data_IF_570290368209
#
_entry.id   IF_570290368209
#
_cell.length_a   1.000
_cell.length_b   1.000
_cell.length_c   1.000
_cell.angle_alpha   90.00
_cell.angle_beta   90.00
_cell.angle_gamma   90.00
#
_symmetry.space_group_name_H-M   'P 1'
#
loop_
_entity.id
_entity.type
_entity.pdbx_description
1 polymer ?
#
# COMPACT_ATOMS: atom_id res chain seq x y z
N UNK A 1 29.28 72.03 17.38
CA UNK A 1 28.39 71.11 16.65
C UNK A 1 28.18 70.65 15.70
N UNK A 2 28.13 68.95 16.25
CA UNK A 2 28.68 67.85 15.50
C UNK A 2 27.50 67.24 15.35
N UNK A 3 27.20 66.98 14.37
CA UNK A 3 25.51 66.43 13.40
C UNK A 3 26.35 64.81 13.66
N UNK A 4 25.93 63.62 14.16
CA UNK A 4 26.13 62.07 14.20
C UNK A 4 25.10 61.74 13.18
N UNK A 5 25.76 61.26 12.14
CA UNK A 5 24.52 60.36 11.26
C UNK A 5 24.40 59.23 11.73
N UNK A 6 23.45 58.60 11.88
CA UNK A 6 23.23 57.37 12.22
C UNK A 6 22.53 56.66 11.09
N UNK A 7 23.81 55.47 10.98
CA UNK A 7 23.71 54.50 9.75
C UNK A 7 22.83 53.47 10.31
N UNK A 8 21.21 53.10 10.22
CA UNK A 8 20.29 52.19 10.21
C UNK A 8 21.14 51.23 9.05
N UNK A 9 21.83 50.12 9.28
CA UNK A 9 22.20 48.73 8.73
C UNK A 9 20.60 47.89 9.21
N UNK A 10 20.10 47.81 7.96
CA UNK A 10 18.54 46.79 7.58
C UNK A 10 19.79 45.76 6.95
N UNK A 11 19.50 44.74 7.56
CA UNK A 11 19.94 43.39 7.96
C UNK A 11 18.61 42.69 6.67
N UNK A 12 18.70 42.87 5.43
CA UNK A 12 17.74 42.05 4.98
C UNK A 12 17.96 40.58 4.79
N UNK A 13 17.52 39.75 6.29
CA UNK A 13 17.45 38.28 6.31
C UNK A 13 16.45 37.87 4.83
N UNK A 14 17.60 37.47 3.67
CA UNK A 14 17.21 36.74 3.06
C UNK A 14 16.41 35.47 3.40
N UNK A 15 15.56 34.69 3.76
CA UNK A 15 14.76 33.80 3.59
C UNK A 15 15.54 32.79 2.65
N UNK A 16 15.96 32.25 2.34
CA UNK A 16 16.36 31.62 1.26
C UNK A 16 15.69 30.31 1.63
N UNK A 17 14.62 30.60 1.03
CA UNK A 17 13.43 28.89 0.83
C UNK A 17 14.52 27.99 -0.25
N UNK A 18 15.04 27.04 0.41
CA UNK A 18 15.73 26.10 -0.85
C UNK A 18 14.90 25.49 -0.92
N UNK A 19 13.94 26.00 -2.51
CA UNK A 19 13.04 25.03 -3.04
C UNK A 19 14.05 23.85 -3.21
N UNK A 20 13.71 22.74 -2.64
CA UNK A 20 14.12 21.52 -2.83
C UNK A 20 13.53 20.96 -4.64
N UNK A 21 14.65 21.30 -5.71
CA UNK A 21 14.19 21.20 -6.61
C UNK A 21 13.38 19.83 -6.69
N UNK A 22 12.58 19.54 -7.17
CA UNK A 22 11.70 18.33 -7.46
C UNK A 22 12.06 17.81 -8.30
N UNK A 23 13.31 16.22 -7.95
CA UNK A 23 13.74 15.49 -8.51
C UNK A 23 12.62 14.41 -9.46
N UNK A 24 13.48 14.70 -10.80
CA UNK A 24 12.46 13.72 -11.64
C UNK A 24 12.55 12.58 -11.52
N UNK A 25 11.74 11.75 -11.88
CA UNK A 25 12.12 10.19 -11.19
C UNK A 25 11.49 9.48 -12.88
N UNK A 26 12.59 8.36 -13.03
CA UNK A 26 12.47 7.93 -14.49
C UNK A 26 11.93 6.64 -14.10
N UNK A 27 11.01 5.93 -14.96
CA UNK A 27 11.12 4.86 -15.11
C UNK A 27 11.30 4.31 -16.84
N UNK A 28 11.52 3.35 -17.44
CA UNK A 28 11.75 2.92 -18.12
C UNK A 28 11.53 1.50 -18.49
N UNK A 29 11.21 0.91 -19.22
CA UNK A 29 11.39 -0.32 -19.99
C UNK A 29 11.24 -0.94 -21.02
N UNK A 30 11.91 -1.78 -21.26
CA UNK A 30 11.55 -3.18 -22.43
C UNK A 30 10.79 -4.27 -22.10
N UNK A 31 9.87 -4.33 -23.51
CA UNK A 31 8.62 -5.13 -22.89
C UNK A 31 8.69 -6.06 -24.29
N UNK A 32 9.26 -7.47 -23.87
CA UNK A 32 9.65 -8.35 -25.25
C UNK A 32 8.08 -9.99 -24.79
N UNK A 33 7.78 -9.98 -26.03
CA UNK A 33 6.77 -11.28 -25.88
C UNK A 33 5.58 -11.03 -25.50
N UNK A 34 5.24 -9.55 -25.19
CA UNK A 34 3.82 -9.33 -24.82
C UNK A 34 2.38 -9.06 -26.24
N UNK A 35 1.47 -10.02 -25.72
CA UNK A 35 0.54 -10.50 -26.74
C UNK A 35 -0.17 -8.92 -26.95
N UNK A 36 -0.63 -8.10 -26.35
CA UNK A 36 -1.32 -6.55 -26.04
C UNK A 36 -0.62 -5.88 -26.99
N UNK A 37 -1.64 -4.90 -27.77
CA UNK A 37 -0.89 -3.81 -28.50
C UNK A 37 -0.77 -2.61 -27.54
N UNK A 38 -1.16 -2.51 -26.37
CA UNK A 38 -0.45 -1.59 -25.23
C UNK A 38 0.04 -2.13 -24.37
N UNK A 39 1.52 -0.90 -23.21
CA UNK A 39 1.93 -1.09 -22.77
C UNK A 39 1.46 -0.37 -21.52
N UNK A 40 0.97 -0.51 -20.21
CA UNK A 40 0.82 0.42 -19.08
C UNK A 40 1.38 0.35 -18.17
N UNK A 41 2.32 1.73 -17.83
CA UNK A 41 2.46 2.10 -16.65
C UNK A 41 1.91 2.53 -15.61
N UNK A 42 1.41 1.97 -14.79
CA UNK A 42 0.23 2.44 -13.41
C UNK A 42 0.74 2.59 -12.15
N UNK A 43 0.67 3.64 -11.30
CA UNK A 43 0.39 3.81 -10.27
C UNK A 43 -0.61 3.70 -9.26
N UNK A 44 -0.27 2.53 -8.49
CA UNK A 44 -1.32 2.50 -7.08
C UNK A 44 -2.00 3.69 -6.46
N UNK A 45 -1.06 4.11 -5.82
CA UNK A 45 -1.30 5.31 -5.02
C UNK A 45 -1.82 6.70 -5.71
N UNK A 46 -1.64 7.15 -6.74
CA UNK A 46 -2.11 8.43 -8.00
C UNK A 46 -2.32 7.93 -9.12
N UNK A 47 -3.59 7.64 -9.71
CA UNK A 47 -3.89 7.17 -11.29
C UNK A 47 -3.01 8.32 -12.19
N UNK A 48 -2.57 9.68 -11.41
CA UNK A 48 -2.09 10.74 -12.22
C UNK A 48 -0.81 10.69 -12.84
N UNK A 49 -0.21 9.55 -11.89
CA UNK A 49 1.14 8.71 -12.51
C UNK A 49 0.88 7.92 -13.20
N UNK A 50 0.38 7.42 -14.45
CA UNK A 50 0.21 6.34 -15.32
C UNK A 50 0.32 6.91 -16.56
N UNK A 51 0.93 5.80 -17.41
CA UNK A 51 1.27 6.34 -19.06
C UNK A 51 0.78 4.94 -19.45
N UNK A 52 -0.07 5.67 -20.66
CA UNK A 52 -0.10 4.52 -21.88
C UNK A 52 1.16 4.02 -23.16
N UNK A 53 1.33 3.01 -23.69
CA UNK A 53 2.32 3.18 -24.96
C UNK A 53 1.85 2.23 -25.36
N UNK A 54 2.53 2.62 -26.88
CA UNK A 54 1.84 1.41 -28.06
C UNK A 54 2.46 0.44 -27.77
N UNK A 55 2.53 -0.90 -28.22
CA UNK A 55 3.70 -2.20 -28.24
C UNK A 55 4.36 -1.94 -29.61
N UNK A 56 5.89 -1.77 -29.24
CA UNK A 56 6.37 -1.66 -30.60
C UNK A 56 7.41 -2.52 -29.80
N UNK A 57 8.26 -4.13 -30.63
CA UNK A 57 9.05 -4.81 -30.56
C UNK A 57 10.63 -4.17 -30.63
N UNK A 58 11.24 -4.37 -29.12
CA UNK A 58 12.59 -3.38 -29.28
C UNK A 58 12.69 -2.26 -28.83
N UNK A 59 11.26 -1.69 -28.51
CA UNK A 59 11.82 -0.11 -28.51
C UNK A 59 11.41 -0.04 -26.83
N UNK A 60 12.27 0.72 -26.63
CA UNK A 60 12.43 1.68 -25.07
C UNK A 60 11.21 2.38 -25.03
N UNK A 61 10.14 2.37 -24.03
CA UNK A 61 9.30 3.25 -23.48
C UNK A 61 9.61 4.04 -22.00
N UNK A 62 9.31 4.93 -22.02
CA UNK A 62 10.25 6.17 -20.85
C UNK A 62 9.06 6.48 -20.53
N UNK A 63 9.11 6.96 -19.07
CA UNK A 63 8.28 7.84 -18.24
C UNK A 63 9.10 8.95 -17.19
N UNK A 64 9.13 9.74 -17.68
CA UNK A 64 9.57 10.54 -16.71
C UNK A 64 8.38 11.38 -15.75
N UNK A 65 8.72 11.28 -14.09
CA UNK A 65 7.20 12.11 -13.91
C UNK A 65 7.82 12.47 -12.15
N UNK A 66 6.91 13.14 -11.62
CA UNK A 66 7.59 13.86 -10.47
C UNK A 66 6.71 13.08 -9.15
N UNK A 67 7.32 12.96 -7.89
CA UNK A 67 7.11 12.16 -6.76
C UNK A 67 7.47 12.48 -5.99
N UNK A 68 6.53 12.77 -4.38
CA UNK A 68 7.54 13.53 -3.31
C UNK A 68 7.70 12.48 -2.20
N UNK A 69 6.88 10.88 -2.74
CA UNK A 69 7.24 10.21 -2.05
C UNK A 69 7.33 8.64 -2.58
N UNK A 70 7.47 7.92 -1.76
CA UNK A 70 8.01 6.23 -2.77
C UNK A 70 6.35 6.46 -3.48
N UNK A 71 6.66 5.68 -4.61
CA UNK A 71 5.67 5.14 -5.44
C UNK A 71 5.70 3.52 -5.88
N UNK A 72 4.53 2.94 -5.95
CA UNK A 72 4.32 1.37 -6.03
C UNK A 72 3.74 1.79 -7.22
N UNK A 73 4.91 1.22 -8.82
CA UNK A 73 4.01 1.38 -10.06
C UNK A 73 4.27 -0.17 -10.78
N UNK A 74 3.33 -0.23 -11.69
CA UNK A 74 3.17 -1.57 -12.25
C UNK A 74 3.32 -1.60 -13.71
N UNK A 75 4.15 -2.63 -13.94
CA UNK A 75 4.29 -2.36 -15.94
C UNK A 75 3.34 -3.56 -16.12
N UNK A 76 2.22 -3.16 -17.02
CA UNK A 76 0.84 -3.94 -17.21
C UNK A 76 0.11 -4.96 -16.07
N UNK A 77 0.05 -3.95 -14.83
CA UNK A 77 -0.47 -4.78 -13.82
C UNK A 77 0.15 -6.17 -13.47
N UNK A 78 1.61 -6.53 -13.92
CA UNK A 78 1.93 -7.73 -13.57
C UNK A 78 3.50 -7.69 -12.64
N UNK A 79 3.93 -6.45 -13.46
CA UNK A 79 5.63 -6.29 -12.60
C UNK A 79 5.53 -5.64 -11.47
N UNK A 80 5.25 -5.51 -10.89
CA UNK A 80 5.57 -4.31 -9.98
C UNK A 80 6.82 -3.87 -9.01
N UNK A 81 7.05 -2.34 -9.41
CA UNK A 81 8.11 -2.01 -9.18
C UNK A 81 7.97 -0.32 -7.89
N UNK A 82 9.01 -0.21 -7.60
CA UNK A 82 9.52 0.57 -6.16
C UNK A 82 10.05 1.68 -7.06
N UNK A 83 9.56 2.95 -6.75
CA UNK A 83 10.63 3.95 -7.28
C UNK A 83 10.59 5.28 -5.81
N UNK A 84 11.24 5.70 -5.60
CA UNK A 84 11.69 7.14 -4.57
C UNK A 84 11.70 8.14 -5.70
N UNK A 85 12.02 9.07 -5.14
CA UNK A 85 11.99 10.98 -5.84
C UNK A 85 13.48 10.49 -6.38
N UNK A 86 13.80 10.73 -7.62
CA UNK A 86 15.27 11.01 -7.91
C UNK A 86 15.67 9.77 -8.45
N UNK A 87 14.66 8.33 -8.07
CA UNK A 87 14.98 7.44 -9.02
C UNK A 87 15.08 7.42 -10.20
N UNK A 88 15.99 6.55 -10.94
CA UNK A 88 16.16 6.37 -12.15
C UNK A 88 16.25 4.32 -12.30
N UNK A 89 14.92 4.22 -12.53
CA UNK A 89 14.71 2.51 -13.27
C UNK A 89 14.37 2.19 -14.82
N UNK A 90 15.35 1.39 -15.20
CA UNK A 90 15.19 0.51 -16.40
C UNK A 90 14.93 -0.90 -16.16
N UNK A 91 13.79 -1.26 -16.56
CA UNK A 91 13.26 -2.65 -16.68
C UNK A 91 13.01 -3.38 -17.79
N UNK A 92 13.97 -4.45 -17.50
CA UNK A 92 13.72 -5.67 -18.75
C UNK A 92 12.51 -6.57 -18.65
N UNK A 93 11.62 -6.55 -19.28
CA UNK A 93 10.28 -7.53 -19.07
C UNK A 93 9.95 -8.64 -19.96
N UNK A 94 10.71 -9.52 -20.12
CA UNK A 94 10.02 -10.76 -20.97
C UNK A 94 9.38 -11.67 -20.50
N UNK A 95 8.41 -11.82 -22.06
CA UNK A 95 7.64 -12.56 -21.33
C UNK A 95 7.43 -14.11 -22.34
N UNK A 96 7.64 -14.95 -21.85
CA UNK A 96 7.71 -16.70 -22.54
C UNK A 96 6.69 -17.84 -21.91
N UNK A 97 5.23 -17.12 -22.92
CA UNK A 97 4.38 -17.80 -22.01
C UNK A 97 3.72 -17.81 -20.72
N UNK A 98 3.78 -18.81 -19.40
CA UNK A 98 3.45 -18.14 -18.56
C UNK A 98 4.30 -17.81 -17.10
N UNK A 99 5.78 -17.58 -18.00
CA UNK A 99 6.87 -16.99 -17.22
C UNK A 99 7.15 -15.29 -17.59
N UNK A 100 7.68 -15.13 -16.43
CA UNK A 100 7.74 -13.80 -16.97
C UNK A 100 9.45 -13.07 -16.98
N UNK A 101 10.36 -13.03 -17.09
CA UNK A 101 11.75 -12.72 -16.54
C UNK A 101 11.93 -11.23 -17.07
N UNK A 102 12.66 -10.87 -15.45
CA UNK A 102 12.45 -9.52 -15.10
C UNK A 102 13.80 -9.03 -14.65
N UNK A 103 14.46 -8.21 -15.08
CA UNK A 103 16.10 -7.62 -14.77
C UNK A 103 15.89 -6.09 -14.38
N UNK A 104 17.23 -5.67 -13.62
CA UNK A 104 16.63 -4.33 -13.22
C UNK A 104 18.01 -3.93 -13.96
N UNK A 105 18.17 -2.38 -13.93
CA UNK A 105 19.52 -1.63 -14.42
C UNK A 105 19.04 -0.09 -13.92
N UNK A 106 19.55 0.91 -13.90
CA UNK A 106 19.65 2.28 -13.25
C UNK A 106 19.93 2.46 -11.72
N UNK A 107 20.20 3.55 -11.09
CA UNK A 107 20.27 4.33 -10.22
C UNK A 107 20.73 2.96 -8.51
N UNK A 108 21.60 3.12 -7.98
CA UNK A 108 21.99 2.12 -7.39
C UNK A 108 20.91 1.25 -6.26
N UNK A 109 20.20 2.45 -5.22
CA UNK A 109 19.29 2.23 -4.24
C UNK A 109 17.85 1.96 -5.33
N UNK A 110 17.26 2.40 -6.44
CA UNK A 110 16.44 1.93 -7.09
C UNK A 110 16.59 0.17 -7.23
N UNK A 111 17.88 -0.24 -7.47
CA UNK A 111 17.85 -1.23 -8.87
C UNK A 111 17.77 -2.44 -7.44
N UNK A 112 18.60 -2.23 -5.85
CA UNK A 112 18.32 -2.90 -4.67
C UNK A 112 16.97 -2.67 -4.32
N UNK A 113 16.27 -1.76 -4.32
CA UNK A 113 14.75 -1.56 -3.63
C UNK A 113 13.98 -2.69 -4.87
N UNK A 114 14.29 -2.73 -6.03
CA UNK A 114 13.13 -3.75 -6.98
C UNK A 114 14.06 -5.19 -6.90
N UNK A 115 15.18 -5.59 -6.90
CA UNK A 115 15.33 -6.80 -5.86
C UNK A 115 15.13 -7.27 -4.98
N UNK A 116 14.77 -6.69 -3.69
CA UNK A 116 14.13 -6.94 -2.87
C UNK A 116 12.75 -7.35 -3.09
N UNK A 117 11.74 -6.55 -3.48
CA UNK A 117 10.43 -6.93 -4.51
C UNK A 117 10.57 -8.06 -4.70
N UNK A 118 11.46 -8.34 -6.07
CA UNK A 118 11.88 -9.58 -6.75
C UNK A 118 11.74 -10.60 -5.65
N UNK A 119 13.03 -10.73 -4.72
CA UNK A 119 13.07 -11.52 -3.68
C UNK A 119 11.99 -12.39 -2.84
N UNK A 120 11.07 -11.17 -2.43
CA UNK A 120 9.70 -11.17 -2.05
C UNK A 120 9.06 -12.35 -2.88
N UNK A 121 8.81 -11.66 -3.80
CA UNK A 121 7.91 -12.70 -4.78
C UNK A 121 8.30 -14.00 -5.26
N UNK A 122 9.87 -13.96 -5.04
CA UNK A 122 10.72 -15.40 -5.53
C UNK A 122 10.30 -16.60 -3.89
N UNK A 123 10.33 -15.45 -3.09
CA UNK A 123 9.96 -16.62 -1.74
C UNK A 123 8.47 -17.11 -1.43
N UNK A 124 7.70 -15.96 -1.81
CA UNK A 124 5.94 -16.63 -1.56
C UNK A 124 5.88 -17.34 -2.61
N UNK A 125 6.69 -17.37 -4.02
CA UNK A 125 6.61 -19.00 -4.83
C UNK A 125 7.53 -19.98 -4.41
N UNK A 126 8.11 -19.85 -3.91
CA UNK A 126 9.22 -21.21 -3.26
C UNK A 126 8.21 -21.80 -2.12
N UNK A 127 7.39 -20.91 -1.13
CA UNK A 127 6.75 -21.45 -0.27
C UNK A 127 5.25 -22.03 -0.77
N UNK A 128 5.13 -21.67 -1.99
CA UNK A 128 3.65 -22.17 -2.61
C UNK A 128 2.68 -21.06 -2.06
N UNK A 129 3.03 -19.73 -1.26
CA UNK A 129 2.03 -19.50 -0.60
C UNK A 129 0.98 -18.42 -1.31
N UNK A 130 -0.03 -18.74 -1.35
CA UNK A 130 -1.78 -18.26 -2.07
C UNK A 130 -1.51 -16.68 -1.47
N UNK A 131 -1.59 -15.52 -1.64
CA UNK A 131 -2.48 -14.84 -1.30
C UNK A 131 -3.76 -14.16 -1.65
N UNK A 132 -4.61 -15.02 -2.53
CA UNK A 132 -5.91 -14.31 -2.66
C UNK A 132 -6.51 -15.12 -1.83
N UNK A 133 -6.83 -14.49 -1.26
CA UNK A 133 -8.17 -15.39 -0.31
C UNK A 133 -9.64 -15.69 -0.70
N UNK A 134 -9.86 -14.37 -1.45
CA UNK A 134 -11.19 -14.78 -2.60
C UNK A 134 -11.12 -15.92 -3.66
N UNK A 135 -10.27 -16.76 -4.05
CA UNK A 135 -9.68 -17.51 -5.09
C UNK A 135 -10.17 -19.03 -4.33
N UNK A 136 -10.93 -19.76 -4.58
CA UNK A 136 -11.11 -20.82 -3.90
C UNK A 136 -9.78 -21.96 -4.35
N UNK A 137 -8.54 -21.34 -4.67
CA UNK A 137 -7.14 -22.25 -4.52
C UNK A 137 -6.46 -21.87 -3.16
N UNK A 138 -7.43 -20.50 -2.33
CA UNK A 138 -6.41 -20.17 -1.08
C UNK A 138 -7.28 -21.28 0.06
N UNK A 139 -8.31 -21.54 -0.19
CA UNK A 139 -9.15 -22.27 0.76
C UNK A 139 -9.35 -23.77 0.64
N UNK A 140 -8.07 -24.29 0.12
CA UNK A 140 -7.81 -25.74 0.20
C UNK A 140 -7.08 -26.39 1.46
N UNK A 141 -6.32 -25.34 1.94
CA UNK A 141 -5.91 -26.13 3.41
C UNK A 141 -6.77 -25.69 4.69
N UNK A 142 -6.40 -26.50 5.95
CA UNK A 142 -7.38 -25.72 7.22
C UNK A 142 -6.62 -24.73 7.53
N UNK A 143 -6.99 -23.87 8.52
CA UNK A 143 -6.72 -22.75 9.15
C UNK A 143 -6.20 -22.76 9.61
N UNK A 144 -5.48 -24.04 10.73
CA UNK A 144 -4.54 -24.08 11.59
C UNK A 144 -3.03 -24.55 10.53
N UNK A 145 -3.19 -24.93 9.60
CA UNK A 145 -2.19 -25.27 8.48
C UNK A 145 -1.52 -23.56 7.89
N UNK A 146 -2.85 -23.01 7.38
CA UNK A 146 -2.49 -21.63 6.47
C UNK A 146 -1.94 -21.03 8.19
N UNK A 147 -1.79 -20.85 9.09
CA UNK A 147 -1.06 -20.15 9.93
C UNK A 147 0.14 -20.44 10.10
N UNK A 148 0.26 -21.62 10.09
CA UNK A 148 2.27 -21.76 9.80
C UNK A 148 2.51 -21.82 9.01
N UNK A 149 1.83 -21.79 7.25
CA UNK A 149 2.70 -21.24 6.21
C UNK A 149 2.99 -19.80 6.24
N UNK A 150 2.03 -19.29 6.80
CA UNK A 150 1.62 -17.62 6.88
C UNK A 150 2.88 -17.10 7.86
N UNK A 151 3.12 -17.59 9.25
CA UNK A 151 4.32 -17.14 10.10
C UNK A 151 5.23 -17.49 9.00
N UNK A 152 5.54 -18.88 8.48
CA UNK A 152 7.26 -18.78 8.13
C UNK A 152 7.61 -17.88 6.90
N UNK A 153 6.36 -17.42 6.05
CA UNK A 153 6.55 -16.47 5.41
C UNK A 153 7.00 -15.34 6.30
N UNK A 154 6.40 -14.59 6.98
CA UNK A 154 6.43 -13.68 7.79
C UNK A 154 8.04 -13.69 8.68
N UNK A 155 8.58 -14.86 9.09
CA UNK A 155 9.63 -14.60 9.26
C UNK A 155 10.80 -15.00 8.35
N UNK A 156 10.64 -15.36 7.69
CA UNK A 156 11.78 -15.58 6.41
C UNK A 156 11.50 -14.25 5.68
N UNK A 157 10.34 -13.32 5.61
CA UNK A 157 10.42 -12.27 4.49
C UNK A 157 10.71 -11.38 5.59
N UNK A 158 11.03 -10.90 6.85
CA UNK A 158 11.60 -10.15 7.79
C UNK A 158 13.34 -10.55 7.55
N UNK A 159 13.79 -11.49 7.82
CA UNK A 159 15.19 -11.93 7.75
C UNK A 159 15.65 -11.41 6.18
N UNK A 160 14.81 -11.91 5.60
CA UNK A 160 15.41 -11.22 3.87
C UNK A 160 14.99 -9.87 4.06
N UNK A 161 14.11 -9.13 4.20
CA UNK A 161 14.14 -7.37 3.95
C UNK A 161 15.02 -7.07 5.16
N UNK A 162 15.90 -7.40 6.37
CA UNK A 162 16.98 -6.63 7.13
C UNK A 162 18.39 -7.18 6.75
N UNK A 163 18.61 -8.05 5.77
CA UNK A 163 19.73 -8.24 4.77
C UNK A 163 19.82 -7.75 3.60
N UNK A 164 18.77 -7.33 3.13
CA UNK A 164 18.77 -6.65 1.53
C UNK A 164 19.39 -5.22 1.56
N UNK A 165 20.13 -5.13 0.47
CA UNK A 165 20.61 -3.52 1.03
C UNK A 165 19.75 -2.35 0.43
N UNK A 166 18.33 -2.81 0.08
CA UNK A 166 17.68 -2.01 -0.38
C UNK A 166 17.49 -0.39 0.78
N UNK A 167 16.82 0.70 0.29
CA UNK A 167 16.55 2.06 1.01
C UNK A 167 15.41 1.19 2.05
N UNK A 168 15.43 2.24 3.37
CA UNK A 168 15.09 2.47 4.89
C UNK A 168 13.36 2.12 4.49
N UNK A 169 12.49 2.98 3.14
CA UNK A 169 11.69 3.77 3.01
C UNK A 169 10.88 1.91 1.88
N UNK A 170 12.06 1.75 1.37
CA UNK A 170 11.68 0.25 0.68
C UNK A 170 10.97 -0.88 1.58
N UNK A 171 12.12 -0.64 2.38
CA UNK A 171 11.85 -2.21 3.67
C UNK A 171 10.79 -1.88 4.28
N UNK A 172 10.40 -0.75 4.79
CA UNK A 172 9.08 -0.42 5.35
C UNK A 172 8.19 -0.67 4.47
N UNK A 173 7.54 -0.51 3.49
CA UNK A 173 6.46 -0.45 1.96
C UNK A 173 6.67 -2.15 2.00
N UNK A 174 7.32 -2.59 1.67
CA UNK A 174 7.41 -4.01 1.62
C UNK A 174 7.06 -5.18 2.91
N UNK A 175 7.58 -4.30 3.93
CA UNK A 175 7.21 -4.71 4.93
C UNK A 175 5.64 -5.16 5.52
N UNK A 176 5.63 -3.95 5.24
CA UNK A 176 3.91 -3.44 4.98
C UNK A 176 2.75 -4.31 3.82
N UNK A 177 3.23 -4.11 3.14
CA UNK A 177 2.63 -5.32 2.07
C UNK A 177 2.60 -7.02 2.73
N UNK A 178 3.90 -7.42 3.27
CA UNK A 178 3.56 -8.45 4.05
C UNK A 178 2.99 -9.03 4.99
N UNK A 179 2.72 -7.61 6.00
CA UNK A 179 2.14 -7.71 7.07
C UNK A 179 0.48 -7.57 6.38
N UNK A 180 0.02 -7.23 5.36
CA UNK A 180 -1.07 -7.21 4.72
C UNK A 180 -1.28 -8.75 4.58
N UNK A 181 -0.41 -9.02 3.49
CA UNK A 181 -0.74 -10.68 3.01
C UNK A 181 -0.93 -11.61 4.45
N UNK A 182 -0.25 -11.35 5.92
CA UNK A 182 -0.58 -12.29 6.51
C UNK A 182 -1.09 -12.02 7.84
N UNK A 183 -1.32 -10.70 7.86
CA UNK A 183 -2.00 -10.71 8.59
C UNK A 183 -3.89 -10.74 8.37
N UNK A 184 -4.12 -10.13 7.12
CA UNK A 184 -5.38 -10.35 6.53
C UNK A 184 -5.75 -11.60 6.52
N UNK A 185 -5.04 -12.53 6.16
CA UNK A 185 -4.69 -13.62 5.90
C UNK A 185 -5.61 -14.66 7.58
N UNK A 186 -4.99 -13.83 8.51
CA UNK A 186 -5.49 -14.81 9.43
C UNK A 186 -6.82 -13.87 9.69
N UNK A 187 -7.10 -12.30 9.72
CA UNK A 187 -8.88 -12.36 10.32
C UNK A 187 -9.37 -12.86 9.42
N UNK A 188 -9.08 -13.02 8.08
CA UNK A 188 -10.14 -13.84 7.07
C UNK A 188 -10.21 -15.02 7.28
N UNK A 189 -9.08 -15.68 6.79
CA UNK A 189 -9.24 -17.24 6.99
C UNK A 189 -9.97 -17.64 7.22
N UNK A 190 -10.23 -17.99 8.03
CA UNK A 190 -11.55 -19.00 9.30
C UNK A 190 -12.60 -18.87 8.67
N UNK A 191 -13.38 -17.48 8.56
CA UNK A 191 -14.63 -17.53 7.97
C UNK A 191 -14.69 -17.32 6.61
N UNK A 192 -13.94 -17.39 5.54
CA UNK A 192 -13.78 -17.61 4.07
C UNK A 192 -13.58 -18.96 4.38
N UNK A 193 -12.97 -19.80 4.86
CA UNK A 193 -12.99 -21.13 5.18
C UNK A 193 -14.25 -21.88 5.24
N UNK A 194 -14.72 -21.79 6.33
CA UNK A 194 -16.09 -22.23 6.83
C UNK A 194 -17.08 -21.96 5.76
N UNK A 195 -17.16 -20.94 5.02
CA UNK A 195 -18.46 -20.48 4.67
C UNK A 195 -18.45 -21.49 3.07
N UNK A 196 -17.16 -21.42 2.35
CA UNK A 196 -16.93 -22.36 1.71
C UNK A 196 -17.35 -23.63 1.36
N UNK A 197 -17.15 -24.48 2.71
CA UNK A 197 -17.61 -25.95 3.17
C UNK A 197 -18.91 -26.00 3.62
N UNK A 198 -19.63 -24.96 4.02
CA UNK A 198 -20.86 -24.78 4.87
C UNK A 198 -20.62 -24.73 5.86
N UNK A 199 -19.86 -24.96 6.78
CA UNK A 199 -19.48 -24.99 8.25
C UNK A 199 -19.91 -23.76 9.12
N UNK A 200 -20.04 -23.21 10.70
CA UNK A 200 -20.09 -22.67 11.06
C UNK A 200 -18.80 -22.55 11.47
N UNK A 201 -18.02 -21.28 11.90
CA UNK A 201 -17.17 -21.01 12.75
C UNK A 201 -16.27 -21.09 13.54
N UNK A 202 -17.88 -21.95 14.12
CA UNK A 202 -17.39 -22.48 16.02
C UNK A 202 -17.42 -23.93 16.13
N UNK A 203 -17.67 -24.62 14.56
CA UNK A 203 -17.40 -26.21 14.21
C UNK A 203 -15.71 -26.35 14.01
N UNK A 204 -15.18 -25.24 13.87
CA UNK A 204 -13.75 -25.57 13.18
C UNK A 204 -12.78 -25.36 14.81
N UNK A 205 -12.17 -26.80 14.85
CA UNK A 205 -11.16 -27.22 15.36
C UNK A 205 -10.21 -26.35 15.45
N UNK A 206 -10.30 -24.58 16.01
CA UNK A 206 -8.84 -23.67 15.52
C UNK A 206 -8.44 -23.54 16.95
N UNK A 207 -8.99 -23.39 17.55
CA UNK A 207 -8.29 -23.37 18.99
C UNK A 207 -7.80 -22.08 19.33
N UNK A 208 -6.38 -21.40 19.66
CA UNK A 208 -6.36 -20.11 19.81
C UNK A 208 -5.77 -19.35 18.64
N UNK A 209 -6.21 -19.55 17.82
CA UNK A 209 -5.57 -19.39 16.11
C UNK A 209 -6.00 -17.63 16.19
N UNK A 210 -6.94 -17.33 16.93
CA UNK A 210 -7.14 -15.53 16.93
C UNK A 210 -6.17 -15.04 17.69
N UNK A 211 -5.45 -15.70 18.97
CA UNK A 211 -4.41 -14.71 19.65
C UNK A 211 -2.51 -14.72 18.66
N UNK A 212 -3.07 -14.97 17.73
CA UNK A 212 -1.80 -14.59 16.67
C UNK A 212 -2.39 -12.93 16.31
N UNK A 213 -3.14 -12.29 16.41
CA UNK A 213 -3.08 -10.55 16.43
C UNK A 213 -2.79 -10.55 17.88
N UNK A 214 -2.30 -10.91 19.01
CA UNK A 214 -2.25 -10.36 20.05
C UNK A 214 -0.87 -9.70 19.87
N UNK A 215 -0.52 -9.02 20.51
CA UNK A 215 0.58 -8.51 20.27
C UNK A 215 1.08 -7.29 18.91
N UNK A 216 -0.14 -7.64 17.67
CA UNK A 216 0.22 -7.22 16.52
C UNK A 216 0.32 -5.29 17.01
N UNK A 217 1.20 -4.58 16.62
CA UNK A 217 1.35 -3.25 16.78
C UNK A 217 1.33 -2.63 15.29
N UNK A 218 0.34 -1.99 15.41
CA UNK A 218 0.34 -0.80 14.04
C UNK A 218 1.30 -0.27 13.75
N UNK A 219 1.51 -0.16 12.59
CA UNK A 219 2.81 0.47 11.95
C UNK A 219 2.68 2.06 11.71
N UNK A 220 3.40 3.04 12.06
CA UNK A 220 3.50 4.19 11.68
C UNK A 220 4.37 5.49 11.47
N UNK A 221 5.31 4.47 10.04
CA UNK A 221 6.02 4.96 9.03
C UNK A 221 5.34 5.42 8.04
N UNK A 222 5.72 6.35 7.53
CA UNK A 222 4.71 7.28 6.22
C UNK A 222 4.94 6.46 5.25
N UNK A 223 5.88 5.29 4.63
CA UNK A 223 5.49 4.49 3.18
C UNK A 223 4.38 3.55 3.74
N UNK A 224 4.68 2.89 4.93
CA UNK A 224 3.26 2.24 5.31
C UNK A 224 2.17 2.56 4.98
N UNK A 225 2.01 3.61 5.84
CA UNK A 225 0.98 5.19 5.70
C UNK A 225 0.97 4.99 3.91
N UNK A 226 1.41 5.30 3.25
CA UNK A 226 1.42 5.10 1.58
C UNK A 226 1.12 3.86 1.13
N UNK A 227 1.11 2.57 2.31
CA UNK A 227 0.65 1.31 1.06
C UNK A 227 -0.66 0.82 0.92
N UNK A 228 -1.53 1.11 -0.19
CA UNK A 228 -2.80 1.03 -0.11
C UNK A 228 -3.52 -0.47 0.38
N UNK A 229 -2.76 -1.56 0.19
CA UNK A 229 -3.39 -3.07 0.49
C UNK A 229 -3.13 -2.83 2.51
N UNK A 230 -1.86 -2.24 3.06
CA UNK A 230 -2.32 -1.82 4.34
C UNK A 230 -3.50 -1.35 4.94
N UNK A 231 -3.33 -0.37 4.09
CA UNK A 231 -4.34 0.73 4.85
C UNK A 231 -6.25 -0.26 4.77
N UNK A 232 -6.03 -1.11 3.65
CA UNK A 232 -7.42 -2.46 3.75
C UNK A 232 -7.05 -3.31 4.60
N UNK A 233 -5.49 -3.72 5.34
CA UNK A 233 -5.42 -4.69 6.75
C UNK A 233 -5.83 -3.73 7.93
N UNK A 234 -5.59 -2.53 8.14
CA UNK A 234 -5.87 -1.23 8.57
C UNK A 234 -7.70 -1.58 9.40
N UNK A 235 -8.12 -0.83 8.23
CA UNK A 235 -9.71 -1.30 8.39
C UNK A 235 -10.40 -2.51 8.77
N UNK A 236 -9.96 -3.57 8.33
CA UNK A 236 -10.29 -4.86 9.07
C UNK A 236 -10.30 -5.12 10.08
N UNK A 237 -8.11 -4.92 10.39
CA UNK A 237 -8.10 -4.88 12.23
C UNK A 237 -8.93 -3.97 13.21
N UNK A 238 -9.28 -2.94 12.74
CA UNK A 238 -10.50 -2.16 13.41
C UNK A 238 -11.21 -3.10 13.93
N UNK A 239 -12.00 -3.37 12.74
CA UNK A 239 -13.17 -4.77 13.07
C UNK A 239 -13.39 -5.36 13.72
N UNK A 240 -12.12 -6.10 13.84
CA UNK A 240 -12.11 -7.45 14.10
C UNK A 240 -11.40 -7.05 15.62
N UNK A 241 -10.59 -6.10 15.99
CA UNK A 241 -10.51 -5.74 17.45
C UNK A 241 -11.59 -5.14 18.17
N UNK A 242 -12.70 -4.33 17.57
CA UNK A 242 -14.21 -4.13 18.35
C UNK A 242 -14.64 -5.58 18.59
N UNK A 243 -14.82 -6.31 17.11
CA UNK A 243 -15.47 -7.50 17.38
C UNK A 243 -15.05 -8.61 18.40
N UNK A 244 -13.68 -8.70 18.83
CA UNK A 244 -13.00 -8.88 20.18
C UNK A 244 -13.57 -7.89 21.10
N UNK A 245 -13.13 -6.87 21.48
CA UNK A 245 -13.85 -6.35 22.78
C UNK A 245 -15.10 -6.48 23.03
N UNK A 246 -16.35 -6.38 21.94
CA UNK A 246 -17.98 -6.57 22.07
C UNK A 246 -18.28 -7.93 22.75
N UNK A 247 -17.50 -8.91 22.22
CA UNK A 247 -17.23 -10.10 23.02
C UNK A 247 -16.55 -10.41 23.65
N UNK A 248 -15.77 -10.06 24.61
CA UNK A 248 -15.14 -9.88 25.68
C UNK A 248 -16.22 -9.12 27.19
N UNK A 249 -17.40 -8.71 26.05
CA UNK A 249 -18.17 -8.15 27.18
C UNK A 249 -19.71 -9.12 27.26
N UNK A 250 -19.93 -10.09 26.03
CA UNK A 250 -20.63 -10.42 26.16
C UNK A 250 -21.93 -9.86 25.37
N UNK A 251 -21.13 -8.75 24.08
CA UNK A 251 -22.29 -8.05 24.01
C UNK A 251 -22.37 -8.81 22.17
N UNK A 252 -23.30 -8.10 21.24
CA UNK A 252 -23.21 -8.91 19.69
C UNK A 252 -22.74 -7.53 18.86
N UNK A 253 -21.76 -7.72 18.16
CA UNK A 253 -20.97 -6.70 17.50
C UNK A 253 -21.20 -7.27 15.96
N UNK A 254 -22.24 -6.50 14.84
CA UNK A 254 -22.25 -6.48 13.53
C UNK A 254 -21.25 -5.40 12.84
N UNK A 255 -20.30 -6.27 12.22
CA UNK A 255 -19.62 -5.32 11.19
C UNK A 255 -20.71 -4.01 10.19
N UNK A 256 -19.75 -3.14 10.22
CA UNK A 256 -20.48 -2.00 9.39
C UNK A 256 -20.67 -2.48 8.22
N UNK A 257 -21.90 -2.32 7.66
CA UNK A 257 -21.93 -2.61 5.53
C UNK A 257 -22.28 -1.26 4.92
N UNK A 258 -22.38 0.35 5.79
CA UNK A 258 -22.23 1.85 5.02
C UNK A 258 -21.50 2.15 5.30
N UNK A 259 -21.09 3.45 4.51
CA UNK A 259 -19.72 3.76 4.49
C UNK A 259 -19.40 4.64 6.03
N UNK A 260 -20.60 5.11 5.63
CA UNK A 260 -20.79 6.44 6.98
C UNK A 260 -20.47 5.45 9.19
N UNK A 261 -20.76 4.02 8.59
CA UNK A 261 -20.82 3.63 10.18
C UNK A 261 -19.12 2.66 10.32
N UNK A 262 -18.85 2.55 8.45
CA UNK A 262 -17.53 2.15 8.74
C UNK A 262 -16.61 3.28 9.03
N UNK A 263 -16.72 4.14 8.53
CA UNK A 263 -16.36 6.10 8.71
C UNK A 263 -16.03 6.18 9.80
N UNK A 264 -17.14 6.44 11.03
CA UNK A 264 -17.22 6.63 12.45
C UNK A 264 -16.62 4.96 13.13
N UNK A 265 -16.62 4.11 12.69
CA UNK A 265 -15.62 3.36 13.78
C UNK A 265 -14.41 3.66 13.32
N UNK A 266 -13.69 3.77 11.56
CA UNK A 266 -12.46 3.75 12.11
C UNK A 266 -11.86 5.24 12.31
N UNK A 267 -12.75 6.19 12.61
CA UNK A 267 -12.70 7.74 13.18
C UNK A 267 -12.37 7.40 14.46
N UNK A 268 -13.28 6.37 14.97
CA UNK A 268 -13.00 6.35 16.54
C UNK A 268 -11.74 5.42 17.25
N UNK A 269 -11.72 4.48 16.21
CA UNK A 269 -10.67 3.52 16.84
C UNK A 269 -8.60 4.23 16.74
N UNK A 270 -8.83 4.58 15.58
CA UNK A 270 -7.38 5.36 15.03
C UNK A 270 -7.19 6.77 15.78
N UNK A 271 -6.23 7.31 15.25
CA UNK A 271 -5.54 8.63 15.90
C UNK A 271 -4.74 9.07 14.61
N UNK A 272 -4.08 10.40 15.06
CA UNK A 272 -3.00 10.92 13.89
C UNK A 272 -3.33 10.06 12.11
N UNK A 273 -2.28 10.00 12.18
CA UNK A 273 -1.60 9.97 10.92
C UNK A 273 -2.28 8.67 10.48
N UNK A 274 -2.39 6.95 11.40
CA UNK A 274 -3.10 6.60 10.56
C UNK A 274 -4.85 6.71 10.68
N UNK A 275 -5.58 7.23 11.02
CA UNK A 275 -6.63 7.96 11.16
C UNK A 275 -7.05 8.64 9.53
N UNK A 276 -6.47 9.25 9.74
CA UNK A 276 -6.08 10.23 8.55
C UNK A 276 -6.30 9.19 7.40
N UNK A 277 -4.87 8.56 6.97
CA UNK A 277 -5.03 7.32 5.98
C UNK A 277 -5.93 6.76 5.83
N UNK A 278 -6.47 5.80 6.71
CA UNK A 278 -7.72 5.26 6.78
C UNK A 278 -9.01 5.19 6.11
N UNK A 279 -9.21 6.78 6.69
CA UNK A 279 -10.50 7.64 5.90
C UNK A 279 -9.99 8.57 5.07
N UNK A 280 -8.69 8.66 4.04
CA UNK A 280 -8.72 8.82 2.72
C UNK A 280 -8.92 7.52 1.78
N UNK A 281 -8.22 6.44 2.73
CA UNK A 281 -8.26 5.44 1.94
C UNK A 281 -9.98 5.04 1.56
N UNK A 282 -10.96 4.69 2.39
CA UNK A 282 -12.00 4.43 2.56
C UNK A 282 -12.98 5.49 1.52
N UNK A 283 -12.93 7.01 1.73
CA UNK A 283 -13.47 7.69 0.66
C UNK A 283 -12.97 7.66 -0.75
N UNK A 284 -11.60 7.79 -1.24
CA UNK A 284 -10.89 7.26 -2.33
C UNK A 284 -11.67 5.72 -3.14
N UNK A 285 -11.28 5.13 -1.73
CA UNK A 285 -12.07 3.78 -2.58
C UNK A 285 -14.04 3.60 -3.45
N UNK A 286 -14.53 4.62 -2.71
CA UNK A 286 -15.74 4.71 -2.65
C UNK A 286 -15.85 5.53 -3.51
N UNK A 287 -15.15 6.93 -3.97
CA UNK A 287 -15.41 7.35 -5.21
C UNK A 287 -14.59 6.64 -6.32
N UNK A 288 -14.17 5.87 -6.21
CA UNK A 288 -13.41 5.59 -7.54
C UNK A 288 -14.15 4.37 -8.09
N UNK A 289 -14.87 3.81 -7.33
CA UNK A 289 -15.81 2.99 -7.61
C UNK A 289 -17.43 3.82 -7.98
N UNK A 290 -17.65 4.76 -8.08
CA UNK A 290 -18.53 5.48 -8.31
C UNK A 290 -19.74 5.28 -7.67
N UNK A 291 -19.28 4.83 -6.12
CA UNK A 291 -20.61 4.12 -5.20
C UNK A 291 -20.70 5.78 -4.52
N UNK A 292 -22.18 6.03 -4.52
CA UNK A 292 -21.92 6.93 -3.17
C UNK A 292 -21.91 8.10 -3.47
N UNK A 293 -22.00 8.81 -4.36
CA UNK A 293 -20.57 9.72 -4.11
C UNK A 293 -20.87 11.16 -3.65
N UNK A 294 -22.57 11.48 -3.42
CA UNK A 294 -23.12 12.16 -2.90
C UNK A 294 -22.91 12.37 -1.50
N UNK A 295 -23.13 10.91 -0.83
CA UNK A 295 -23.04 11.05 0.63
C UNK A 295 -20.98 11.13 1.07
N UNK A 296 -20.37 10.51 -0.01
CA UNK A 296 -19.35 10.51 0.25
C UNK A 296 -18.32 12.07 0.25
N UNK A 297 -19.04 12.61 -0.36
CA UNK A 297 -19.00 14.21 -0.14
C UNK A 297 -19.18 14.91 0.94
N UNK A 298 -20.16 14.41 1.88
CA UNK A 298 -20.63 14.81 2.95
C UNK A 298 -19.37 14.34 4.03
N UNK A 299 -19.06 13.08 3.74
CA UNK A 299 -17.98 12.62 4.65
C UNK A 299 -16.87 13.12 4.40
N UNK A 300 -16.14 13.46 3.30
CA UNK A 300 -15.05 14.55 2.84
C UNK A 300 -14.83 15.38 3.58
N UNK A 301 -16.04 16.45 3.45
CA UNK A 301 -15.94 17.44 4.18
C UNK A 301 -15.90 17.69 5.55
N UNK A 302 -16.14 16.57 6.63
CA UNK A 302 -16.05 16.56 8.28
C UNK A 302 -14.73 15.93 7.99
N UNK A 303 -14.18 15.15 7.07
CA UNK A 303 -12.68 14.37 7.08
C UNK A 303 -11.79 15.38 7.39
N UNK A 304 -11.46 16.48 5.74
CA UNK A 304 -10.97 17.72 5.54
C UNK A 304 -10.81 18.82 6.69
N UNK A 305 -12.09 18.69 7.41
CA UNK A 305 -12.65 19.93 8.38
C UNK A 305 -11.67 19.29 10.05
N UNK A 306 -11.91 17.90 10.41
CA UNK A 306 -11.62 17.29 11.60
C UNK A 306 -10.28 16.51 11.68
N UNK A 307 -9.66 15.54 10.46
CA UNK A 307 -8.93 14.58 10.85
C UNK A 307 -7.81 15.21 9.71
N UNK A 308 -7.81 15.53 8.68
CA UNK A 308 -7.30 15.38 7.62
C UNK A 308 -5.74 16.51 7.51
N UNK A 309 -4.42 16.07 7.96
CA UNK A 309 -3.49 16.30 8.29
C UNK A 309 -2.32 16.17 6.99
N UNK A 310 -2.51 15.24 6.08
CA UNK A 310 -1.71 15.29 5.07
C UNK A 310 -2.39 15.94 3.57
N UNK A 311 -2.13 16.90 2.98
CA UNK A 311 -2.23 17.27 1.99
C UNK A 311 -2.76 16.83 0.64
N UNK A 312 -1.44 15.73 0.72
CA UNK A 312 -1.48 14.83 -0.68
C UNK A 312 -2.17 13.98 -0.66
N UNK A 313 -3.41 13.32 0.43
CA UNK A 313 -4.69 13.14 0.06
C UNK A 313 -5.71 13.80 0.20
N UNK A 314 -6.01 14.98 0.70
CA UNK A 314 -6.73 15.94 0.21
C UNK A 314 -6.78 16.54 -1.35
N UNK A 315 -5.72 16.53 -1.72
CA UNK A 315 -5.07 16.65 -3.23
C UNK A 315 -5.71 15.39 -4.17
N UNK A 316 -5.56 14.41 -3.60
CA UNK A 316 -5.97 13.35 -4.53
C UNK A 316 -7.43 13.27 -4.49
N UNK A 317 -8.08 13.47 -3.45
CA UNK A 317 -9.94 13.33 -3.57
C UNK A 317 -10.25 14.23 -4.05
N UNK A 318 -9.75 15.78 -4.12
CA UNK A 318 -10.35 16.72 -4.94
C UNK A 318 -10.10 16.26 -6.21
N UNK A 319 -9.10 16.28 -7.06
CA UNK A 319 -8.89 15.50 -8.67
C UNK A 319 -10.15 14.15 -8.91
N UNK A 320 -10.02 13.73 -7.77
CA UNK A 320 -11.13 12.67 -8.36
C UNK A 320 -13.01 12.78 -7.93
N UNK A 321 -12.69 14.05 -7.45
CA UNK A 321 -14.19 14.45 -7.54
C UNK A 321 -14.62 15.53 -8.07
N UNK A 322 -13.71 16.06 -9.38
CA UNK A 322 -14.08 16.97 -10.36
C UNK A 322 -14.57 16.28 -12.02
#
# INVERSE_FOLDING_TARGET
MKKKLLFALVAVLGFLTTATAQQSTTLSANVDGYQRSKIYFDCMQTPMIAQEFHTNPGEEHIYNFECENLVWMTINGSTGVILLPGDSLHVDVVYNGKNVKVEYSGTERAVNNNRLVKSIENLKRSLRYKEQLLGCAALDIKPTERIGDSRVLLEKAKALIEKSPASVEAKNYVMAMIEYHVYMSFIEYPVMYASVRGLAVEEQEIGDYWSIMDGYVVRDDIESMNCPEYASLLMRYCFFMNEKVAKERGEAYVMPQVMEDMYKELAAFYDGAQRDFVLYTLLRNFIINGREIERADVLYKDYVEKYNSNPFYKGIIDMLMQ
#
